data_IF_915264451322
#
_entry.id   IF_915264451322
#
_cell.length_a   1.000
_cell.length_b   1.000
_cell.length_c   1.000
_cell.angle_alpha   90.00
_cell.angle_beta   90.00
_cell.angle_gamma   90.00
#
_symmetry.space_group_name_H-M   'P 1'
#
loop_
_entity.id
_entity.type
_entity.pdbx_description
1 polymer ?
#
# COMPACT_ATOMS: atom_id res chain seq x y z
N UNK A 1 -1.20 -10.05 1.36
CA UNK A 1 -1.60 -10.26 2.34
C UNK A 1 -1.34 -10.32 3.17
N UNK A 2 -0.83 -11.29 3.76
CA UNK A 2 0.03 -11.74 5.26
C UNK A 2 0.31 -10.25 5.74
N UNK A 3 1.11 -9.09 5.51
CA UNK A 3 1.49 -7.95 5.94
C UNK A 3 -0.12 -7.18 6.14
N UNK A 4 -0.83 -6.93 5.38
CA UNK A 4 -1.96 -6.23 5.60
C UNK A 4 -2.49 -6.80 6.47
N UNK A 5 -2.73 -7.99 7.16
CA UNK A 5 -3.27 -8.49 8.22
C UNK A 5 -2.36 -8.55 10.02
N UNK A 6 -1.29 -8.76 9.38
CA UNK A 6 -0.62 -7.80 10.61
C UNK A 6 -0.32 -5.99 10.67
N UNK A 7 -0.94 -5.70 9.99
CA UNK A 7 -1.00 -4.07 9.66
C UNK A 7 -2.20 -3.70 10.70
N UNK A 8 -3.77 -4.61 10.73
CA UNK A 8 -4.97 -4.84 10.76
C UNK A 8 -4.74 -5.07 12.32
N UNK A 9 -4.00 -5.99 12.64
CA UNK A 9 -3.39 -6.48 14.20
C UNK A 9 -3.07 -5.10 14.90
N UNK A 10 -2.05 -4.65 13.86
CA UNK A 10 -0.95 -3.45 15.09
C UNK A 10 -2.25 -2.38 15.25
N UNK A 11 -3.05 -2.02 14.49
CA UNK A 11 -3.92 -1.11 14.55
C UNK A 11 -4.96 -1.49 15.76
N UNK A 12 -5.39 -2.39 15.31
CA UNK A 12 -6.49 -3.15 16.41
C UNK A 12 -5.46 -3.10 18.09
N UNK A 13 -4.23 -3.12 17.93
CA UNK A 13 -3.72 -2.71 19.02
C UNK A 13 -3.75 -1.41 19.53
N UNK A 14 -3.40 -0.57 18.78
CA UNK A 14 -3.02 1.07 19.01
C UNK A 14 -4.77 1.49 19.63
N UNK A 15 -5.46 0.73 19.10
CA UNK A 15 -6.84 1.20 19.41
C UNK A 15 -7.21 1.05 20.60
N UNK A 16 -7.00 -0.30 20.89
CA UNK A 16 -7.24 -0.88 22.27
C UNK A 16 -6.49 0.01 23.57
N UNK A 17 -5.43 0.28 23.41
CA UNK A 17 -4.88 0.64 24.25
C UNK A 17 -4.29 2.60 24.14
N UNK A 18 -4.78 3.17 22.76
CA UNK A 18 -4.63 4.37 22.88
C UNK A 18 -5.91 5.29 23.04
N UNK A 19 -6.50 6.44 23.73
CA UNK A 19 -7.55 7.12 23.45
C UNK A 19 -7.78 7.22 21.93
N UNK A 20 -9.02 6.99 21.36
CA UNK A 20 -9.25 7.35 20.17
C UNK A 20 -8.64 8.94 19.34
N UNK A 21 -8.04 9.72 19.97
CA UNK A 21 -7.52 11.32 19.50
C UNK A 21 -6.29 10.65 18.18
N UNK A 22 -5.44 9.69 17.89
CA UNK A 22 -4.28 9.07 16.96
C UNK A 22 -4.75 8.68 16.02
N UNK A 23 -5.74 7.84 16.00
CA UNK A 23 -6.49 6.89 14.45
C UNK A 23 -8.05 7.59 14.64
N UNK A 24 -8.23 8.31 13.51
CA UNK A 24 -9.22 8.66 12.85
C UNK A 24 -9.98 7.35 12.41
N UNK A 25 -11.14 7.93 12.67
CA UNK A 25 -12.33 6.84 12.43
C UNK A 25 -12.35 6.35 11.57
N UNK A 26 -12.07 6.73 10.34
CA UNK A 26 -11.96 6.11 9.37
C UNK A 26 -10.83 5.30 8.69
N UNK A 27 -9.95 4.89 9.59
CA UNK A 27 -9.06 4.58 9.99
C UNK A 27 -8.66 2.81 8.99
N UNK A 28 -10.15 1.88 8.74
CA UNK A 28 -10.54 1.00 8.69
C UNK A 28 -10.66 1.25 6.70
N UNK A 29 -11.70 2.05 6.99
CA UNK A 29 -11.36 2.38 5.28
C UNK A 29 -9.85 2.44 4.63
N UNK A 30 -9.32 3.62 5.05
CA UNK A 30 -7.74 4.04 4.80
C UNK A 30 -7.47 2.42 4.19
N UNK A 31 -7.18 1.44 5.23
CA UNK A 31 -6.56 -0.01 5.43
C UNK A 31 -6.83 -0.59 4.16
N UNK A 32 -8.53 -0.69 4.04
CA UNK A 32 -8.98 -1.41 3.29
C UNK A 32 -8.30 -0.94 1.38
N UNK A 33 -9.06 0.41 1.46
CA UNK A 33 -8.41 1.03 0.17
C UNK A 33 -7.01 0.89 -0.32
N UNK A 34 -6.30 0.92 0.60
CA UNK A 34 -4.69 0.85 0.18
C UNK A 34 -4.29 -0.99 -0.05
N UNK A 35 -4.87 -1.66 0.61
CA UNK A 35 -5.34 -3.41 0.52
C UNK A 35 -5.42 -3.58 -0.64
N UNK A 36 -6.56 -3.19 -1.03
CA UNK A 36 -7.39 -3.17 -2.78
C UNK A 36 -6.66 -2.30 -3.58
N UNK A 37 -5.74 -1.77 -3.54
CA UNK A 37 -4.91 -0.95 -4.66
C UNK A 37 -3.44 -1.85 -4.19
N UNK A 38 -2.73 -2.68 -3.83
CA UNK A 38 -1.86 -3.40 -3.24
C UNK A 38 -2.06 -4.14 -4.26
N UNK A 39 -3.24 -5.43 -3.58
CA UNK A 39 -3.48 -6.53 -4.46
C UNK A 39 -4.05 -5.98 -5.81
N UNK A 40 -4.63 -4.90 -6.48
CA UNK A 40 -5.06 -4.38 -7.60
C UNK A 40 -3.71 -4.83 -8.32
N UNK A 41 -2.41 -3.87 -8.01
CA UNK A 41 -1.38 -3.64 -8.54
C UNK A 41 -0.68 -5.39 -8.56
N UNK A 42 -0.40 -5.96 -7.69
CA UNK A 42 -0.09 -7.25 -7.87
C UNK A 42 -0.54 -8.23 -8.83
N UNK A 43 -2.17 -8.02 -8.99
CA UNK A 43 -2.43 -8.49 -10.21
C UNK A 43 -2.25 -8.25 -11.47
N UNK A 44 -2.28 -7.17 -11.59
CA UNK A 44 -1.40 -6.10 -13.02
C UNK A 44 -0.49 -6.46 -13.23
N UNK A 45 0.62 -6.67 -12.15
CA UNK A 45 1.94 -7.42 -12.35
C UNK A 45 2.22 -8.57 -12.95
N UNK A 46 1.03 -9.85 -12.13
CA UNK A 46 0.92 -10.81 -12.68
C UNK A 46 0.52 -11.24 -13.82
N UNK A 47 -0.54 -9.88 -14.29
CA UNK A 47 -1.13 -10.72 -15.19
C UNK A 47 0.08 -10.35 -16.89
N UNK A 48 0.56 -8.81 -16.05
CA UNK A 48 1.61 -8.43 -17.61
C UNK A 48 2.75 -9.42 -17.31
N UNK A 49 3.28 -9.89 -16.37
CA UNK A 49 4.84 -10.69 -16.78
C UNK A 49 4.17 -11.72 -17.11
N UNK A 50 3.28 -12.79 -16.63
CA UNK A 50 2.82 -14.19 -17.15
C UNK A 50 1.80 -13.80 -18.58
N UNK A 51 1.21 -13.12 -18.95
CA UNK A 51 0.68 -12.94 -20.13
C UNK A 51 0.87 -12.08 -21.43
N UNK A 52 1.84 -11.43 -20.78
CA UNK A 52 2.75 -10.55 -22.16
C UNK A 52 4.31 -10.77 -22.42
N UNK A 53 4.73 -11.83 -21.13
CA UNK A 53 6.17 -11.70 -20.79
C UNK A 53 7.05 -10.66 -20.99
N UNK A 54 6.27 -9.33 -20.65
CA UNK A 54 6.88 -8.26 -20.31
C UNK A 54 7.73 -8.23 -18.80
N UNK A 55 8.60 -7.35 -18.91
CA UNK A 55 9.51 -7.57 -17.81
C UNK A 55 8.87 -6.85 -16.37
N UNK A 56 8.73 -7.77 -15.03
CA UNK A 56 8.61 -7.35 -13.99
C UNK A 56 8.50 -6.08 -13.43
N UNK A 57 9.78 -5.56 -13.68
CA UNK A 57 10.43 -4.43 -13.06
C UNK A 57 9.54 -3.37 -14.02
N UNK A 58 9.09 -3.41 -15.12
CA UNK A 58 7.91 -2.52 -16.05
C UNK A 58 7.19 -2.58 -15.26
N UNK A 59 6.30 -3.45 -15.09
CA UNK A 59 4.99 -3.57 -14.65
C UNK A 59 4.82 -3.68 -13.34
N UNK A 60 6.06 -3.62 -12.15
CA UNK A 60 5.68 -3.33 -10.94
C UNK A 60 6.02 -1.77 -10.99
N UNK A 61 6.93 -1.12 -11.40
CA UNK A 61 7.33 0.57 -11.23
C UNK A 61 6.21 1.03 -11.94
N UNK A 62 5.78 0.92 -13.43
CA UNK A 62 4.42 1.07 -13.91
C UNK A 62 3.35 0.95 -12.97
N UNK A 63 2.87 -0.12 -11.94
CA UNK A 63 1.77 0.17 -11.24
C UNK A 63 2.05 0.37 -10.06
N UNK A 64 3.40 0.83 -9.86
CA UNK A 64 3.53 1.35 -8.39
C UNK A 64 2.87 3.03 -8.58
N UNK A 65 3.58 3.79 -9.80
CA UNK A 65 2.98 4.83 -10.06
C UNK A 65 1.63 5.11 -10.30
N UNK A 66 1.00 4.52 -11.17
CA UNK A 66 -0.86 4.17 -10.89
C UNK A 66 -1.29 4.31 -9.80
N UNK A 67 -0.48 3.52 -8.81
CA UNK A 67 -1.31 3.62 -7.41
C UNK A 67 -0.63 4.74 -7.22
N UNK A 68 0.50 5.27 -7.13
CA UNK A 68 0.49 7.04 -6.02
C UNK A 68 -0.79 7.73 -6.41
N UNK A 69 -0.95 7.56 -8.03
CA UNK A 69 -1.82 8.60 -8.44
C UNK A 69 -3.32 8.30 -8.11
N UNK A 70 -3.79 7.19 -7.91
CA UNK A 70 -4.95 6.48 -7.45
C UNK A 70 -4.79 7.09 -6.23
N UNK A 71 -4.29 6.74 -4.94
CA UNK A 71 -4.50 7.04 -3.77
C UNK A 71 -4.34 8.43 -3.83
N UNK A 72 -4.01 9.28 -4.42
CA UNK A 72 -3.67 10.60 -4.37
C UNK A 72 -5.16 11.06 -4.23
N UNK A 73 -5.61 10.93 -5.81
CA UNK A 73 -7.08 10.88 -6.15
C UNK A 73 -8.21 10.51 -4.55
N UNK A 74 -7.93 9.40 -4.91
CA UNK A 74 -8.82 9.42 -3.31
C UNK A 74 -8.95 9.78 -2.29
N UNK A 75 -7.10 10.51 -1.64
CA UNK A 75 -7.09 11.22 -0.54
C UNK A 75 -7.78 12.41 -1.09
N UNK A 76 -8.06 13.40 -1.91
CA UNK A 76 -8.50 14.61 -2.29
C UNK A 76 -9.39 14.06 -2.88
N UNK A 77 -10.65 13.14 -2.88
CA UNK A 77 -11.85 13.26 -2.44
C UNK A 77 -12.61 13.34 -1.00
N UNK A 78 -11.99 12.00 -0.44
CA UNK A 78 -12.31 12.32 1.21
C UNK A 78 -11.93 13.71 1.89
N UNK A 79 -10.95 14.44 1.60
CA UNK A 79 -10.99 15.94 1.39
C UNK A 79 -12.18 17.08 0.97
N UNK A 80 -12.34 16.76 -0.29
CA UNK A 80 -13.70 17.15 -0.94
C UNK A 80 -14.83 17.08 -0.46
N UNK A 81 -14.92 15.95 0.08
CA UNK A 81 -16.29 15.54 1.00
C UNK A 81 -16.53 16.18 2.34
N UNK A 82 -15.37 16.66 2.62
CA UNK A 82 -15.49 17.55 4.03
C UNK A 82 -14.90 16.70 5.06
N UNK A 83 -14.17 15.72 5.07
CA UNK A 83 -14.18 14.66 6.24
C UNK A 83 -13.31 15.50 7.85
N UNK A 84 -13.93 15.17 8.75
CA UNK A 84 -13.72 15.56 9.88
C UNK A 84 -12.51 15.55 10.23
N UNK A 85 -11.57 16.36 11.22
CA UNK A 85 -10.46 15.85 11.71
C UNK A 85 -9.22 15.30 10.61
N UNK A 86 -9.27 16.41 9.18
CA UNK A 86 -8.23 16.85 8.55
C UNK A 86 -7.03 16.07 8.51
N UNK A 87 -5.91 16.73 9.60
CA UNK A 87 -4.93 16.55 10.01
C UNK A 87 -4.78 15.09 10.38
N UNK A 88 -5.28 14.42 11.23
CA UNK A 88 -5.36 13.19 11.73
C UNK A 88 -5.83 11.79 10.83
N UNK A 89 -6.66 12.58 9.52
CA UNK A 89 -6.86 11.68 8.75
C UNK A 89 -6.04 11.83 7.49
N UNK A 90 -5.43 12.61 7.38
CA UNK A 90 -3.76 13.04 6.12
C UNK A 90 -3.21 12.18 6.57
N UNK A 91 -2.51 12.36 8.12
CA UNK A 91 -1.26 11.45 8.46
C UNK A 91 -1.28 9.92 8.47
N UNK A 92 -3.14 9.63 9.21
CA UNK A 92 -3.05 8.43 9.00
C UNK A 92 -2.97 7.30 7.41
N UNK A 93 -3.80 8.04 6.78
CA UNK A 93 -3.43 8.02 5.36
C UNK A 93 -2.05 7.98 4.93
N UNK A 94 -1.27 8.87 5.05
CA UNK A 94 -0.04 8.65 4.74
C UNK A 94 1.09 7.75 5.53
N UNK A 95 0.75 7.17 6.71
CA UNK A 95 1.49 6.29 7.22
C UNK A 95 0.95 4.98 6.66
N UNK A 96 -0.29 4.82 6.89
CA UNK A 96 -0.55 3.27 5.78
C UNK A 96 0.07 3.28 4.47
N UNK A 97 -0.23 4.04 3.56
CA UNK A 97 0.55 4.30 2.75
C UNK A 97 1.55 3.58 2.26
N UNK A 98 2.80 4.53 3.23
CA UNK A 98 3.98 4.24 3.35
C UNK A 98 4.97 3.16 3.98
N UNK A 99 4.04 2.56 4.91
CA UNK A 99 4.03 1.65 5.29
C UNK A 99 3.89 -0.27 4.35
N UNK A 100 2.51 0.33 3.22
CA UNK A 100 2.64 -0.43 2.53
C UNK A 100 3.55 -0.30 1.23
N UNK A 101 3.64 0.63 0.81
CA UNK A 101 4.76 1.25 -0.21
C UNK A 101 6.04 0.58 0.62
N UNK A 102 6.77 0.85 1.39
CA UNK A 102 7.84 0.11 2.32
C UNK A 102 7.90 -0.92 2.39
N UNK A 103 7.07 -1.78 2.60
CA UNK A 103 7.33 -3.35 2.93
C UNK A 103 7.16 -3.96 1.06
N UNK A 104 6.70 -3.41 0.23
CA UNK A 104 6.44 -3.79 -1.22
C UNK A 104 7.73 -3.32 -1.31
N UNK A 105 8.45 -2.29 -1.52
CA UNK A 105 9.64 -1.95 -1.97
C UNK A 105 10.54 -2.92 -1.61
N UNK A 106 10.65 -3.42 -0.26
CA UNK A 106 11.42 -4.69 0.58
C UNK A 106 11.53 -5.94 -0.45
N UNK A 107 10.25 -6.17 -0.24
CA UNK A 107 10.10 -6.97 -0.74
C UNK A 107 10.31 -7.63 -2.31
N UNK A 108 10.04 -6.40 -3.22
CA UNK A 108 10.90 -7.06 -4.46
C UNK A 108 12.43 -6.41 -4.30
N UNK A 109 13.21 -5.89 -3.60
CA UNK A 109 14.31 -5.81 -3.64
C UNK A 109 15.17 -6.79 -2.97
N UNK A 110 14.70 -7.28 -2.32
CA UNK A 110 14.73 -9.13 -1.53
C UNK A 110 14.55 -9.92 -3.08
N UNK A 111 13.75 -9.97 -4.04
CA UNK A 111 13.62 -10.94 -4.93
C UNK A 111 14.53 -10.29 -5.80
N UNK A 112 14.75 -9.39 -6.08
CA UNK A 112 15.70 -8.74 -7.35
C UNK A 112 17.68 -8.81 -6.96
N UNK A 113 17.49 -9.27 -5.49
CA UNK A 113 18.85 -9.62 -5.09
C UNK A 113 18.98 -10.47 -4.91
N UNK A 114 18.29 -11.90 -4.71
CA UNK A 114 18.11 -13.04 -5.08
C UNK A 114 18.64 -13.70 -6.78
N UNK A 115 18.20 -12.66 -7.39
CA UNK A 115 17.99 -13.08 -8.87
C UNK A 115 19.52 -12.86 -9.48
N UNK A 116 19.71 -11.73 -9.30
CA UNK A 116 21.46 -11.44 -9.47
C UNK A 116 22.72 -12.35 -8.99
N UNK A 117 22.25 -12.57 -7.80
CA UNK A 117 23.34 -13.69 -7.57
C UNK A 117 23.55 -14.95 -8.43
N UNK A 118 22.21 -15.92 -8.72
CA UNK A 118 21.68 -16.42 -9.54
C UNK A 118 22.39 -16.38 -11.19
N UNK A 119 23.01 -15.54 -10.98
CA UNK A 119 23.14 -15.13 -12.98
C UNK A 119 24.28 -15.22 -12.25
N UNK A 120 24.83 -15.39 -11.84
CA UNK A 120 26.73 -15.18 -11.37
C UNK A 120 26.92 -16.86 -11.59
N UNK A 121 26.67 -17.79 -11.05
CA UNK A 121 26.73 -19.71 -11.17
C UNK A 121 26.11 -20.33 -12.63
#
# INVERSE_FOLDING_TARGET
>A
MLFAGLLAAALWAVQAFSDARWLHPMVWWLLLINTLLAVGIQLLVDYGVHYRRGSFQIFYLGGSVIRLFISALVAFAFIYMGTPALETFVLNFFAIYLIFVGFEIYAVLGNLRSDSQRGLN
#
